data_IF_406732514703
#
_entry.id   IF_406732514703
#
_cell.length_a   1.000
_cell.length_b   1.000
_cell.length_c   1.000
_cell.angle_alpha   90.00
_cell.angle_beta   90.00
_cell.angle_gamma   90.00
#
_symmetry.space_group_name_H-M   'P 1'
#
loop_
_entity.id
_entity.type
_entity.pdbx_description
1 polymer ?
#
# COMPACT_ATOMS: atom_id res chain seq x y z
N UNK A 1 2.95 29.65 -67.61
CA UNK A 1 1.54 29.26 -67.47
C UNK A 1 1.43 28.38 -66.26
N UNK A 2 1.40 28.73 -64.95
CA UNK A 2 0.97 28.10 -64.17
C UNK A 2 -0.57 27.98 -64.10
N UNK A 3 -1.08 26.54 -63.61
CA UNK A 3 -2.76 26.53 -64.35
C UNK A 3 -2.78 27.34 -63.00
N UNK A 4 -4.25 28.10 -62.99
CA UNK A 4 -4.66 28.61 -61.82
C UNK A 4 -5.57 27.55 -60.98
N UNK A 5 -5.94 26.35 -61.61
CA UNK A 5 -6.45 24.91 -60.42
C UNK A 5 -5.60 24.47 -59.50
N UNK A 6 -4.31 24.46 -59.78
CA UNK A 6 -3.37 24.03 -58.89
C UNK A 6 -3.44 24.88 -57.45
N UNK A 7 -3.44 26.36 -57.62
CA UNK A 7 -3.29 26.97 -56.73
C UNK A 7 -4.37 27.50 -55.68
N UNK A 8 -5.76 26.98 -56.22
CA UNK A 8 -6.75 26.55 -55.70
C UNK A 8 -6.89 25.54 -54.85
N UNK A 9 -6.45 24.16 -55.47
CA UNK A 9 -6.73 23.30 -54.70
C UNK A 9 -5.32 22.99 -53.31
N UNK A 10 -4.41 23.74 -53.75
CA UNK A 10 -3.42 23.76 -52.75
C UNK A 10 -3.61 24.89 -51.64
N UNK A 11 -4.49 26.15 -51.82
CA UNK A 11 -4.94 26.56 -51.09
C UNK A 11 -6.22 26.26 -49.83
N UNK A 12 -7.00 25.34 -50.74
CA UNK A 12 -8.18 24.20 -49.62
C UNK A 12 -7.60 23.42 -48.99
N UNK A 13 -6.57 22.77 -49.71
CA UNK A 13 -6.04 21.44 -48.78
C UNK A 13 -5.19 22.15 -47.44
N UNK A 14 -4.63 23.49 -47.89
CA UNK A 14 -3.93 24.02 -46.71
C UNK A 14 -5.20 24.19 -45.60
N UNK A 15 -6.03 24.82 -46.20
CA UNK A 15 -7.50 25.36 -45.25
C UNK A 15 -8.04 24.48 -44.59
N UNK A 16 -7.86 23.40 -45.22
CA UNK A 16 -8.80 21.91 -44.17
C UNK A 16 -7.91 21.29 -43.51
N UNK A 17 -6.68 20.91 -44.08
CA UNK A 17 -5.45 20.58 -42.89
C UNK A 17 -5.30 21.78 -41.55
N UNK A 18 -5.35 22.67 -41.93
CA UNK A 18 -4.99 24.06 -40.74
C UNK A 18 -6.94 23.87 -40.28
N UNK A 19 -7.88 23.79 -40.40
CA UNK A 19 -8.55 23.85 -39.72
C UNK A 19 -8.91 22.22 -38.97
N UNK A 20 -8.53 21.16 -39.53
CA UNK A 20 -8.47 20.35 -38.66
C UNK A 20 -7.79 19.76 -37.86
N UNK A 21 -6.49 20.15 -38.65
CA UNK A 21 -5.33 20.20 -37.23
C UNK A 21 -5.99 21.13 -35.96
N UNK A 22 -6.27 22.24 -35.84
CA UNK A 22 -7.05 23.24 -35.04
C UNK A 22 -8.12 22.63 -34.38
N UNK A 23 -9.06 22.14 -35.07
CA UNK A 23 -10.13 21.65 -34.69
C UNK A 23 -9.48 20.26 -33.29
N UNK A 24 -8.51 19.48 -33.93
CA UNK A 24 -8.13 18.37 -33.14
C UNK A 24 -7.31 18.56 -31.88
N UNK A 25 -6.57 20.13 -32.21
CA UNK A 25 -5.99 20.04 -30.75
C UNK A 25 -6.73 20.73 -29.74
N UNK A 26 -8.13 21.58 -30.42
CA UNK A 26 -9.38 22.07 -29.29
C UNK A 26 -9.78 20.91 -28.73
N UNK A 27 -10.07 19.86 -29.69
CA UNK A 27 -11.32 18.46 -29.03
C UNK A 27 -10.16 17.77 -27.69
N UNK A 28 -8.58 17.86 -28.08
CA UNK A 28 -8.11 17.09 -26.95
C UNK A 28 -7.66 18.40 -25.73
N UNK A 29 -7.51 19.43 -25.51
CA UNK A 29 -7.49 20.81 -24.99
C UNK A 29 -7.98 20.81 -24.13
N UNK A 30 -10.00 20.52 -24.80
CA UNK A 30 -11.09 20.72 -24.08
C UNK A 30 -11.47 19.21 -23.32
N UNK A 31 -11.07 17.87 -23.58
CA UNK A 31 -10.94 16.65 -23.38
C UNK A 31 -10.04 16.37 -22.05
N UNK A 32 -9.26 17.08 -22.26
CA UNK A 32 -8.16 16.61 -21.02
C UNK A 32 -8.38 17.06 -19.87
N UNK A 33 -8.63 18.29 -19.48
CA UNK A 33 -9.03 18.85 -18.18
C UNK A 33 -10.58 17.38 -17.59
N UNK A 34 -11.07 17.68 -18.14
CA UNK A 34 -12.30 16.01 -17.55
C UNK A 34 -11.43 14.65 -17.08
N UNK A 35 -10.36 14.44 -18.28
CA UNK A 35 -10.21 12.96 -18.13
C UNK A 35 -9.08 13.62 -16.84
N UNK A 36 -8.42 14.65 -16.82
CA UNK A 36 -7.03 14.89 -15.51
C UNK A 36 -8.27 14.86 -13.99
N UNK A 37 -9.49 15.37 -14.53
CA UNK A 37 -10.34 15.73 -13.03
C UNK A 37 -10.86 13.82 -12.12
N UNK A 38 -10.14 13.42 -13.20
CA UNK A 38 -10.65 11.76 -12.63
C UNK A 38 -9.17 11.07 -11.94
N UNK A 39 -8.64 11.92 -12.17
CA UNK A 39 -6.85 11.38 -11.28
C UNK A 39 -6.88 12.06 -9.83
N UNK A 40 -6.47 11.23 -9.53
CA UNK A 40 -5.58 11.71 -7.98
C UNK A 40 -5.57 13.17 -7.58
N UNK A 41 -6.51 13.71 -6.89
CA UNK A 41 -6.20 15.18 -6.48
C UNK A 41 -4.43 15.15 -5.82
N UNK A 42 -4.14 16.51 -5.83
CA UNK A 42 -3.02 16.74 -4.94
C UNK A 42 -3.04 16.44 -3.46
N UNK A 43 -3.71 16.69 -3.02
CA UNK A 43 -4.30 16.14 -1.32
C UNK A 43 -4.03 14.64 -1.89
N UNK A 44 -4.46 13.81 -2.37
CA UNK A 44 -4.54 12.76 -2.50
C UNK A 44 -3.18 12.46 -2.55
N UNK A 45 -2.13 12.77 -3.35
CA UNK A 45 -0.78 12.63 -3.68
C UNK A 45 0.21 12.86 -2.55
N UNK A 46 -0.37 14.15 -2.32
CA UNK A 46 0.17 14.59 -0.69
C UNK A 46 0.40 13.66 0.53
N UNK A 47 -0.56 12.83 0.52
CA UNK A 47 -1.02 11.45 1.24
C UNK A 47 -0.51 10.27 0.79
N UNK A 48 0.57 10.04 -0.25
CA UNK A 48 1.03 9.12 -1.09
C UNK A 48 2.17 8.43 0.35
N UNK A 49 2.93 9.12 1.28
CA UNK A 49 3.73 8.21 2.15
C UNK A 49 3.48 9.39 3.54
N UNK A 50 3.73 8.37 4.88
CA UNK A 50 3.49 9.18 5.71
C UNK A 50 4.48 8.73 6.54
N UNK A 51 5.28 9.66 6.94
CA UNK A 51 6.68 9.52 8.02
C UNK A 51 5.87 9.31 9.60
N UNK A 52 6.26 8.48 10.53
CA UNK A 52 6.07 8.43 11.80
C UNK A 52 7.44 8.80 12.53
N UNK A 53 7.51 8.64 13.65
CA UNK A 53 8.46 8.63 14.32
C UNK A 53 8.24 7.71 15.14
N UNK A 54 9.41 6.63 14.95
CA UNK A 54 9.09 5.37 16.00
C UNK A 54 9.92 5.44 17.29
N UNK A 55 10.63 6.66 17.63
CA UNK A 55 11.39 6.59 19.12
C UNK A 55 10.72 6.00 20.14
N UNK A 56 9.68 6.65 20.43
CA UNK A 56 8.40 6.60 21.68
C UNK A 56 7.98 4.76 21.51
N UNK A 57 8.46 4.36 20.51
CA UNK A 57 7.48 2.50 20.43
C UNK A 57 8.64 1.83 21.47
N UNK A 58 8.06 1.21 22.71
CA UNK A 58 8.41 0.22 23.61
C UNK A 58 8.87 -1.01 22.55
N UNK A 59 9.54 -2.07 23.21
CA UNK A 59 9.85 -3.61 22.38
C UNK A 59 8.05 -3.89 23.25
N UNK A 60 8.01 -5.01 22.36
CA UNK A 60 6.56 -5.57 22.86
C UNK A 60 5.43 -4.82 22.30
N UNK A 61 5.30 -3.62 21.92
CA UNK A 61 4.48 -2.56 21.64
C UNK A 61 3.98 -2.25 20.76
N UNK A 62 3.05 -1.97 20.33
CA UNK A 62 2.30 -1.76 18.59
C UNK A 62 1.37 -0.23 19.04
N UNK A 63 1.53 0.31 17.90
CA UNK A 63 0.52 1.75 17.38
C UNK A 63 -0.14 1.39 16.32
N UNK A 64 -1.46 1.83 15.90
CA UNK A 64 -2.31 1.86 15.10
C UNK A 64 -1.78 3.04 14.05
N UNK A 65 -1.74 3.07 12.72
CA UNK A 65 -1.17 4.28 12.55
C UNK A 65 -2.05 3.83 11.06
N UNK A 66 -2.68 5.16 10.57
CA UNK A 66 -3.49 5.03 9.16
C UNK A 66 -2.37 5.84 7.73
N UNK A 67 -2.12 5.08 6.59
CA UNK A 67 -2.00 5.89 5.65
C UNK A 67 -3.10 5.34 4.68
N UNK A 68 -3.16 6.06 3.72
CA UNK A 68 -4.15 5.67 2.04
C UNK A 68 -5.33 5.47 2.97
N UNK A 69 -6.51 5.74 3.89
CA UNK A 69 -7.06 5.56 4.56
C UNK A 69 -7.54 3.92 5.01
N UNK A 70 -5.80 3.29 4.83
CA UNK A 70 -5.98 1.87 5.66
C UNK A 70 -5.18 2.09 6.75
N UNK A 71 -5.85 0.81 7.39
CA UNK A 71 -5.17 0.72 9.11
C UNK A 71 -3.60 0.03 9.24
N UNK A 72 -2.65 0.23 9.69
CA UNK A 72 -1.19 -0.70 9.95
C UNK A 72 -0.92 -0.67 10.97
N UNK A 73 -0.12 -1.59 11.55
CA UNK A 73 0.42 -1.96 12.54
C UNK A 73 1.72 -2.06 12.57
N UNK A 74 2.63 -0.87 13.20
CA UNK A 74 3.35 -0.73 13.67
C UNK A 74 4.16 -1.44 14.74
N UNK A 75 4.96 -2.62 15.12
CA UNK A 75 5.25 -2.95 16.28
C UNK A 75 6.65 -3.12 16.42
N UNK A 76 7.37 -2.91 17.66
CA UNK A 76 8.20 -3.07 17.96
C UNK A 76 8.65 -4.53 18.68
N UNK A 77 9.24 -5.69 17.85
CA UNK A 77 9.28 -7.11 18.15
C UNK A 77 10.02 -7.09 19.58
N UNK A 78 9.97 -8.27 20.58
CA UNK A 78 10.60 -8.62 21.77
C UNK A 78 11.95 -9.68 20.51
N UNK A 79 12.87 -9.83 21.78
CA UNK A 79 13.87 -10.95 20.80
C UNK A 79 12.96 -12.47 20.85
N UNK A 80 12.29 -12.89 21.61
CA UNK A 80 11.45 -13.98 21.96
C UNK A 80 10.14 -13.78 20.60
N UNK A 81 9.74 -12.75 20.35
CA UNK A 81 9.11 -12.60 19.15
C UNK A 81 9.16 -13.18 18.00
N UNK A 82 10.86 -12.23 17.63
CA UNK A 82 11.60 -12.45 16.52
C UNK A 82 12.17 -13.95 16.58
N UNK A 83 12.98 -14.48 17.38
CA UNK A 83 13.55 -16.20 17.52
C UNK A 83 12.19 -16.94 16.92
N UNK A 84 10.99 -16.89 17.45
CA UNK A 84 9.29 -17.43 17.17
C UNK A 84 9.10 -16.93 16.07
N UNK A 85 9.24 -15.98 15.00
CA UNK A 85 8.89 -16.21 13.74
C UNK A 85 9.81 -16.56 12.96
N UNK A 86 11.14 -16.63 13.18
CA UNK A 86 12.27 -17.50 12.16
C UNK A 86 12.34 -19.04 12.37
N UNK A 87 11.58 -19.42 13.48
CA UNK A 87 11.85 -20.63 13.86
C UNK A 87 10.50 -21.41 13.07
N UNK A 88 9.59 -20.75 12.72
CA UNK A 88 8.66 -21.86 12.09
C UNK A 88 8.87 -22.08 11.12
N UNK A 89 8.58 -23.05 10.98
CA UNK A 89 8.20 -24.21 9.56
C UNK A 89 7.71 -23.64 8.56
N UNK A 90 8.22 -22.98 7.32
CA UNK A 90 7.98 -22.05 6.24
C UNK A 90 6.52 -22.96 5.51
N UNK A 91 7.08 -24.22 5.50
CA UNK A 91 6.43 -25.10 4.36
C UNK A 91 4.97 -25.63 5.01
N UNK A 92 4.98 -25.71 6.34
CA UNK A 92 3.44 -25.92 7.33
C UNK A 92 2.58 -24.37 7.11
N UNK A 93 2.94 -22.99 6.49
CA UNK A 93 2.50 -22.46 6.39
C UNK A 93 1.49 -22.08 5.47
N UNK A 94 0.30 -21.62 5.25
CA UNK A 94 -0.71 -21.72 4.09
C UNK A 94 -0.06 -20.44 3.06
N UNK A 95 0.57 -19.62 3.09
CA UNK A 95 1.07 -18.94 2.51
C UNK A 95 2.82 -18.44 2.94
N UNK A 96 3.50 -19.49 2.53
CA UNK A 96 5.02 -19.81 2.73
C UNK A 96 5.84 -18.29 2.30
N UNK A 97 6.11 -17.65 3.45
CA UNK A 97 6.93 -16.53 3.83
C UNK A 97 7.65 -16.43 4.94
N UNK A 98 9.45 -16.33 4.46
CA UNK A 98 10.35 -16.15 5.72
C UNK A 98 10.13 -14.67 6.59
N UNK A 99 10.31 -14.76 7.72
CA UNK A 99 10.12 -13.52 8.58
C UNK A 99 11.01 -12.68 7.61
N UNK A 100 12.50 -12.85 7.37
CA UNK A 100 13.60 -11.90 6.61
C UNK A 100 13.06 -11.16 5.52
N UNK A 101 11.93 -11.35 4.85
CA UNK A 101 11.07 -11.19 3.57
C UNK A 101 9.89 -10.02 4.02
N UNK A 102 9.62 -10.22 5.10
CA UNK A 102 8.55 -9.19 5.55
C UNK A 102 9.07 -8.00 6.19
N UNK A 103 10.13 -8.09 7.11
CA UNK A 103 10.75 -6.68 7.50
C UNK A 103 12.08 -6.34 6.92
N UNK A 104 12.57 -5.36 7.08
CA UNK A 104 13.65 -4.56 6.53
C UNK A 104 14.99 -4.53 7.68
N UNK A 105 14.50 -4.96 9.22
CA UNK A 105 14.77 -4.48 10.44
C UNK A 105 14.29 -5.60 11.47
N UNK A 106 14.85 -6.59 11.91
CA UNK A 106 13.96 -7.63 12.54
C UNK A 106 13.50 -6.95 14.08
N UNK A 107 13.90 -5.94 14.49
CA UNK A 107 12.64 -5.84 15.27
C UNK A 107 11.75 -4.94 15.37
N UNK A 108 11.45 -4.35 13.81
CA UNK A 108 10.21 -4.01 13.55
C UNK A 108 9.40 -4.89 12.52
N UNK A 109 8.02 -4.85 12.62
CA UNK A 109 6.90 -5.42 11.73
C UNK A 109 6.47 -4.17 11.81
N UNK A 110 6.26 -4.34 10.27
CA UNK A 110 5.08 -3.00 9.64
C UNK A 110 3.81 -3.85 9.01
N UNK A 111 2.88 -4.14 9.37
CA UNK A 111 1.86 -4.50 8.55
C UNK A 111 0.16 -4.20 8.24
N UNK A 112 -0.50 -4.49 7.36
CA UNK A 112 -2.05 -4.13 7.14
C UNK A 112 -2.62 -4.87 8.91
N UNK A 113 -3.40 -3.75 9.26
CA UNK A 113 -4.41 -3.70 10.24
C UNK A 113 -5.87 -4.64 9.68
N UNK A 114 -5.71 -5.00 8.85
CA UNK A 114 -6.97 -4.74 7.76
C UNK A 114 -6.81 -6.74 7.53
N UNK A 115 -7.69 -7.83 8.50
CA UNK A 115 -7.21 -9.13 7.97
C UNK A 115 -8.02 -9.34 6.78
N UNK A 116 -6.88 -10.14 6.00
CA UNK A 116 -7.42 -10.74 4.74
C UNK A 116 -8.45 -11.41 4.03
N UNK A 117 -9.34 -11.64 5.18
CA UNK A 117 -10.58 -12.80 4.99
C UNK A 117 -11.96 -11.24 4.68
N UNK A 118 -11.74 -10.41 5.61
CA UNK A 118 -13.20 -9.71 5.03
C UNK A 118 -12.60 -7.80 5.95
N UNK A 119 -11.35 -8.12 6.34
CA UNK A 119 -10.94 -6.18 6.54
C UNK A 119 -11.39 -6.03 7.73
N UNK A 120 -12.03 -6.65 8.54
CA UNK A 120 -11.54 -6.66 10.01
C UNK A 120 -10.43 -6.29 10.60
N UNK A 121 -10.06 -5.39 11.86
CA UNK A 121 -8.99 -5.03 12.53
C UNK A 121 -8.69 -6.20 13.97
N UNK A 122 -7.17 -6.54 13.67
CA UNK A 122 -7.09 -7.92 14.18
C UNK A 122 -6.62 -7.57 15.18
N UNK A 123 -6.82 -8.09 16.80
CA UNK A 123 -6.65 -7.32 17.79
C UNK A 123 -5.17 -7.92 18.31
N UNK A 124 -4.40 -7.29 18.95
CA UNK A 124 -2.49 -7.72 19.15
C UNK A 124 -2.06 -7.01 19.45
N UNK A 125 -2.13 -5.36 19.03
CA UNK A 125 -1.42 -4.48 19.05
C UNK A 125 -1.54 -3.37 20.53
N UNK A 126 -2.81 -3.85 21.29
CA UNK A 126 -2.89 -3.33 22.34
C UNK A 126 -2.01 -3.85 23.38
N UNK A 127 -1.70 -3.39 24.62
CA UNK A 127 -1.29 -4.19 25.64
C UNK A 127 -2.33 -4.84 26.36
N UNK A 128 -2.70 -6.36 26.52
CA UNK A 128 -3.60 -7.34 27.19
C UNK A 128 -4.75 -7.59 26.24
N UNK A 129 -4.24 -7.04 25.09
CA UNK A 129 -5.08 -7.44 23.74
C UNK A 129 -5.07 -9.49 23.55
N UNK A 130 -6.03 -10.10 23.24
CA UNK A 130 -6.19 -11.43 23.05
C UNK A 130 -5.14 -11.13 21.44
N UNK A 131 -3.84 -12.40 21.87
CA UNK A 131 -3.19 -12.26 20.30
C UNK A 131 -3.06 -13.69 20.18
N UNK A 132 -4.14 -14.50 20.05
CA UNK A 132 -4.46 -15.95 19.61
C UNK A 132 -3.26 -16.73 20.21
N UNK A 133 -3.44 -18.03 19.71
CA UNK A 133 -2.46 -19.19 19.82
C UNK A 133 -1.06 -19.30 19.29
N UNK A 134 -0.83 -17.94 18.44
CA UNK A 134 0.19 -17.93 18.60
C UNK A 134 0.67 -16.68 18.18
N UNK A 135 0.56 -16.03 19.47
CA UNK A 135 0.99 -14.65 19.93
C UNK A 135 1.42 -13.57 19.35
N UNK A 136 0.66 -13.50 18.04
CA UNK A 136 0.73 -12.33 17.24
C UNK A 136 -0.49 -11.77 17.22
N UNK A 137 -1.50 -11.85 16.29
CA UNK A 137 -2.61 -10.89 15.98
C UNK A 137 -3.79 -11.98 15.83
N UNK A 138 -5.18 -11.35 16.61
CA UNK A 138 -6.21 -12.52 16.28
C UNK A 138 -7.14 -11.47 15.77
N UNK A 139 -8.31 -11.90 14.88
CA UNK A 139 -9.15 -11.42 14.33
C UNK A 139 -10.36 -12.40 14.53
N UNK A 140 -11.21 -11.48 15.84
CA UNK A 140 -12.11 -12.31 16.09
C UNK A 140 -13.95 -12.33 15.48
N UNK A 141 -13.58 -11.62 14.51
CA UNK A 141 -15.04 -11.75 13.25
C UNK A 141 -15.32 -13.46 12.87
N UNK A 142 -14.32 -13.92 12.74
CA UNK A 142 -14.30 -15.37 11.98
C UNK A 142 -13.26 -16.66 12.52
N UNK A 143 -12.41 -15.86 13.92
CA UNK A 143 -11.56 -16.54 14.12
C UNK A 143 -9.96 -16.97 13.85
N UNK A 144 -9.71 -16.07 12.94
CA UNK A 144 -8.71 -16.24 12.47
C UNK A 144 -6.96 -15.51 12.88
N UNK A 145 -5.92 -16.38 13.23
CA UNK A 145 -5.02 -16.12 14.33
C UNK A 145 -3.97 -16.03 12.90
N UNK A 146 -3.18 -14.92 13.27
CA UNK A 146 -1.75 -14.61 12.98
C UNK A 146 -0.80 -14.79 13.86
N UNK A 147 0.88 -15.13 13.24
CA UNK A 147 1.66 -15.16 14.08
C UNK A 147 2.33 -13.83 14.82
N UNK A 148 3.62 -13.98 15.27
CA UNK A 148 4.20 -12.83 15.30
C UNK A 148 4.78 -12.10 14.36
N UNK A 149 5.04 -12.92 12.98
CA UNK A 149 5.00 -12.07 11.91
C UNK A 149 4.43 -11.35 10.92
N UNK A 150 2.82 -11.64 11.57
CA UNK A 150 1.95 -11.17 10.92
C UNK A 150 1.55 -12.52 9.62
N UNK A 151 1.94 -13.55 10.15
CA UNK A 151 1.37 -14.92 8.89
C UNK A 151 0.11 -15.71 9.11
N UNK A 152 -0.37 -16.12 8.11
CA UNK A 152 -1.88 -16.39 8.79
C UNK A 152 -1.50 -18.12 9.15
N UNK A 153 -2.29 -18.32 10.36
CA UNK A 153 -1.60 -19.62 11.19
C UNK A 153 -3.07 -20.68 10.99
N UNK A 154 -4.07 -19.93 11.23
CA UNK A 154 -5.39 -20.40 11.82
C UNK A 154 -6.64 -19.60 11.20
N UNK A 155 -8.00 -20.45 11.11
CA UNK A 155 -8.94 -19.73 10.56
C UNK A 155 -9.38 -19.30 9.00
N UNK A 156 -10.68 -18.68 8.27
CA UNK A 156 -10.52 -18.41 7.13
C UNK A 156 -9.85 -17.32 6.44
N UNK A 157 -9.00 -17.05 7.28
CA UNK A 157 -8.46 -15.78 6.21
C UNK A 157 -7.27 -16.08 4.90
N UNK A 158 -7.26 -15.83 4.09
CA UNK A 158 -6.43 -16.63 3.23
C UNK A 158 -5.79 -16.78 2.95
N UNK A 159 -4.70 -15.35 3.15
CA UNK A 159 -3.42 -15.01 3.22
C UNK A 159 -2.70 -14.09 4.27
N UNK A 160 -1.57 -14.24 4.40
CA UNK A 160 -0.68 -12.97 5.44
C UNK A 160 -1.10 -11.86 5.78
N UNK A 161 -0.50 -11.43 6.75
CA UNK A 161 -1.27 -9.89 6.51
C UNK A 161 -0.12 -8.64 5.70
N UNK A 162 -1.02 -8.36 4.73
CA UNK A 162 0.01 -7.24 4.14
C UNK A 162 1.26 -6.65 4.75
N UNK A 163 2.64 -6.59 3.90
CA UNK A 163 3.42 -5.78 4.31
C UNK A 163 3.33 -4.85 3.45
N UNK A 164 3.48 -3.53 3.88
CA UNK A 164 3.38 -1.98 3.17
C UNK A 164 4.17 -2.03 2.69
N UNK A 165 5.01 -0.95 1.69
CA UNK A 165 5.79 -0.44 1.20
C UNK A 165 6.36 0.66 2.27
N UNK A 166 7.64 0.66 2.69
CA UNK A 166 8.12 1.25 4.15
C UNK A 166 9.78 1.04 4.38
N UNK A 167 10.30 2.08 4.45
CA UNK A 167 11.84 2.88 4.40
C UNK A 167 11.98 3.35 6.02
N UNK A 168 12.95 3.09 6.61
CA UNK A 168 13.52 4.41 7.30
C UNK A 168 14.52 5.38 6.76
N UNK A 169 14.28 6.42 7.07
CA UNK A 169 14.46 7.66 6.79
C UNK A 169 15.76 7.83 7.30
N UNK A 170 15.59 7.48 9.03
CA UNK A 170 16.67 7.37 9.70
C UNK A 170 16.29 6.75 10.87
N UNK A 171 17.13 6.20 12.14
CA UNK A 171 16.85 4.90 12.53
C UNK A 171 15.70 5.30 13.78
N UNK A 172 14.78 6.32 13.93
CA UNK A 172 13.55 7.16 14.46
C UNK A 172 12.30 7.09 13.61
N UNK A 173 12.98 8.07 12.08
CA UNK A 173 11.69 7.94 11.06
C UNK A 173 11.56 6.64 10.49
N UNK A 174 10.45 5.86 10.62
CA UNK A 174 9.70 4.80 9.64
C UNK A 174 8.73 6.19 8.57
N UNK A 175 9.45 5.64 7.41
CA UNK A 175 7.86 6.23 5.95
C UNK A 175 7.58 5.09 5.54
N UNK A 176 5.94 5.18 5.58
CA UNK A 176 5.15 4.06 5.08
C UNK A 176 4.93 4.67 3.64
N UNK A 177 4.88 4.24 2.36
CA UNK A 177 4.35 4.52 0.88
C UNK A 177 5.30 5.14 0.41
#
# INVERSE_FOLDING_TARGET
MTEPHAEDEERRDFLQLAAGAIGGVGAVTFAWPLVDSMSPSAEVLALSSTELDVSSIKPGQAILVKWRKRPYFVRRRTKPEIEAAEKVDIASLREPEADKDRVTKSEWLVVSASCTHFGCIPKGAKVGDDRGEFGGFFCPCHGSHYDTSGRIRKGPAPRNLPVPPHNFVTDKILKIG
#
